data_IF_463650080816
#
_entry.id   IF_463650080816
#
_cell.length_a   1.000
_cell.length_b   1.000
_cell.length_c   1.000
_cell.angle_alpha   90.00
_cell.angle_beta   90.00
_cell.angle_gamma   90.00
#
_symmetry.space_group_name_H-M   'P 1'
#
loop_
_entity.id
_entity.type
_entity.pdbx_description
1 polymer ?
#
# COMPACT_ATOMS: atom_id res chain seq x y z
N UNK A 1 -9.83 -8.89 27.65
CA UNK A 1 -9.83 -8.87 26.16
C UNK A 1 -8.17 -9.15 25.42
N UNK A 2 -7.11 -8.74 25.77
CA UNK A 2 -5.58 -9.13 25.22
C UNK A 2 -5.65 -10.62 25.34
N UNK A 3 -6.02 -11.64 26.04
CA UNK A 3 -6.06 -12.94 25.80
C UNK A 3 -6.94 -13.98 24.90
N UNK A 4 -7.83 -13.11 24.60
CA UNK A 4 -9.20 -13.32 23.70
C UNK A 4 -8.42 -12.89 22.18
N UNK A 5 -8.11 -11.58 22.08
CA UNK A 5 -7.14 -11.11 21.08
C UNK A 5 -5.63 -12.58 20.79
N UNK A 6 -5.42 -12.67 21.81
CA UNK A 6 -4.28 -13.71 21.69
C UNK A 6 -4.65 -15.25 20.75
N UNK A 7 -5.53 -15.19 21.50
CA UNK A 7 -6.57 -16.50 20.69
C UNK A 7 -6.78 -16.25 19.57
N UNK A 8 -7.43 -15.46 18.97
CA UNK A 8 -7.68 -15.27 18.08
C UNK A 8 -5.98 -15.59 16.98
N UNK A 9 -5.48 -15.10 17.24
CA UNK A 9 -4.02 -14.38 16.65
C UNK A 9 -3.44 -16.11 16.53
N UNK A 10 -3.61 -16.68 17.47
CA UNK A 10 -3.21 -18.12 17.33
C UNK A 10 -4.01 -19.06 16.46
N UNK A 11 -5.28 -18.98 16.03
CA UNK A 11 -6.28 -19.24 15.65
C UNK A 11 -5.85 -19.02 13.82
N UNK A 12 -5.87 -18.06 13.46
CA UNK A 12 -5.96 -17.18 12.34
C UNK A 12 -4.43 -17.43 11.65
N UNK A 13 -3.49 -17.36 12.85
CA UNK A 13 -1.77 -17.71 11.87
C UNK A 13 -1.55 -18.88 12.25
N UNK A 14 -2.04 -20.07 12.35
CA UNK A 14 -1.82 -21.45 12.55
C UNK A 14 -2.29 -21.26 10.74
N UNK A 15 -3.70 -20.98 10.81
CA UNK A 15 -4.32 -20.93 9.31
C UNK A 15 -3.32 -20.55 7.65
N UNK A 16 -2.88 -19.18 8.22
CA UNK A 16 -2.02 -18.39 7.44
C UNK A 16 -0.87 -18.66 7.16
N UNK A 17 -0.29 -19.38 7.85
CA UNK A 17 0.87 -19.91 8.35
C UNK A 17 0.96 -21.77 7.41
N UNK A 18 0.20 -22.48 7.18
CA UNK A 18 -0.49 -23.35 6.04
C UNK A 18 -1.04 -22.85 4.89
N UNK A 19 -1.03 -21.74 4.88
CA UNK A 19 -1.98 -21.20 3.60
C UNK A 19 -3.12 -22.26 3.41
N UNK A 20 -4.11 -22.67 3.96
CA UNK A 20 -5.16 -23.18 4.34
C UNK A 20 -6.67 -23.21 3.38
N UNK A 21 -6.85 -23.91 2.51
CA UNK A 21 -8.12 -23.49 1.87
C UNK A 21 -9.39 -22.75 2.51
N UNK A 22 -9.84 -22.01 1.44
CA UNK A 22 -10.80 -20.82 2.12
C UNK A 22 -11.91 -21.48 2.69
N UNK A 23 -12.22 -22.35 2.66
CA UNK A 23 -13.34 -23.22 3.61
C UNK A 23 -12.93 -23.83 5.20
N UNK A 24 -11.95 -23.69 5.34
CA UNK A 24 -10.82 -24.05 6.46
C UNK A 24 -10.86 -22.84 7.12
N UNK A 25 -10.12 -21.93 6.63
CA UNK A 25 -10.32 -20.31 7.16
C UNK A 25 -11.53 -19.51 7.11
N UNK A 26 -12.57 -19.83 6.84
CA UNK A 26 -13.84 -19.53 7.49
C UNK A 26 -14.52 -20.29 8.09
N UNK A 27 -13.62 -21.40 8.71
CA UNK A 27 -14.50 -22.36 9.98
C UNK A 27 -13.53 -21.92 11.03
N UNK A 28 -12.18 -21.46 10.84
CA UNK A 28 -11.19 -20.60 12.37
C UNK A 28 -12.25 -19.16 12.30
N UNK A 29 -12.42 -18.42 11.28
CA UNK A 29 -12.97 -17.32 11.74
C UNK A 29 -14.70 -17.25 12.25
N UNK A 30 -14.88 -18.93 11.90
CA UNK A 30 -16.21 -18.90 12.80
C UNK A 30 -15.52 -19.19 14.18
N UNK A 31 -15.00 -19.54 14.52
CA UNK A 31 -14.19 -19.70 15.60
C UNK A 31 -13.96 -18.68 16.48
N UNK A 32 -13.04 -17.57 15.93
CA UNK A 32 -13.14 -16.59 16.48
C UNK A 32 -13.95 -15.51 16.94
N UNK A 33 -15.50 -15.48 16.11
CA UNK A 33 -16.52 -15.05 16.30
C UNK A 33 -16.97 -16.05 17.97
N UNK A 34 -17.09 -17.20 18.48
CA UNK A 34 -17.59 -18.09 19.14
C UNK A 34 -16.18 -16.97 20.80
N UNK A 35 -15.19 -16.94 20.09
CA UNK A 35 -14.28 -16.53 21.13
C UNK A 35 -14.74 -14.97 21.37
N UNK A 36 -14.87 -14.19 20.27
CA UNK A 36 -15.54 -13.07 20.91
C UNK A 36 -17.04 -13.41 21.37
N UNK A 37 -17.56 -14.87 22.18
CA UNK A 37 -18.99 -14.61 22.78
C UNK A 37 -20.26 -14.98 21.76
N UNK A 38 -20.40 -14.85 20.13
CA UNK A 38 -21.24 -15.32 19.73
C UNK A 38 -21.40 -17.06 19.91
N UNK A 39 -22.73 -16.92 19.96
CA UNK A 39 -23.25 -18.71 20.06
C UNK A 39 -24.26 -18.83 18.65
N UNK A 40 -22.70 -20.04 18.17
CA UNK A 40 -23.23 -20.47 16.59
C UNK A 40 -24.69 -21.46 16.94
N UNK A 41 -25.00 -22.07 18.29
CA UNK A 41 -26.16 -23.22 18.13
C UNK A 41 -27.54 -21.76 19.02
N UNK A 42 -27.27 -20.81 19.04
CA UNK A 42 -28.39 -19.90 19.33
C UNK A 42 -28.69 -19.08 17.57
N UNK A 43 -28.46 -19.18 16.60
CA UNK A 43 -28.22 -19.01 15.35
C UNK A 43 -27.63 -17.29 15.25
N UNK A 44 -26.60 -17.29 16.13
CA UNK A 44 -26.31 -15.66 16.17
C UNK A 44 -25.03 -16.05 14.99
N UNK A 45 -24.33 -16.90 14.84
CA UNK A 45 -23.58 -17.05 13.51
C UNK A 45 -24.11 -18.12 12.49
N UNK A 46 -24.35 -17.32 11.35
CA UNK A 46 -25.35 -17.90 9.90
C UNK A 46 -23.76 -17.91 9.32
N UNK A 47 -23.31 -18.86 8.84
CA UNK A 47 -22.94 -19.14 7.81
C UNK A 47 -23.60 -19.69 6.05
N UNK A 48 -22.92 -19.09 5.39
CA UNK A 48 -23.34 -19.56 3.74
C UNK A 48 -24.68 -19.00 3.86
N UNK A 49 -25.00 -17.32 4.37
CA UNK A 49 -26.33 -17.12 4.56
C UNK A 49 -26.76 -16.06 3.06
N UNK A 50 -27.83 -16.94 2.65
CA UNK A 50 -28.31 -16.56 1.32
C UNK A 50 -29.03 -15.49 1.27
N UNK A 51 -28.29 -14.92 0.24
CA UNK A 51 -28.75 -12.93 -0.19
C UNK A 51 -29.51 -13.45 -1.81
N UNK A 52 -30.29 -12.88 -2.11
CA UNK A 52 -31.15 -12.78 -3.36
C UNK A 52 -30.45 -11.75 -3.90
N UNK A 53 -30.18 -11.78 -4.92
CA UNK A 53 -29.64 -10.52 -5.62
C UNK A 53 -30.41 -11.04 -7.31
N UNK A 54 -31.67 -10.11 -7.55
CA UNK A 54 -32.11 -10.33 -8.68
C UNK A 54 -32.66 -11.86 -8.65
N UNK A 55 -32.62 -12.41 -9.79
CA UNK A 55 -32.29 -13.96 -10.60
C UNK A 55 -31.59 -14.90 -9.85
N UNK A 56 -30.27 -14.26 -9.63
CA UNK A 56 -29.41 -15.08 -8.54
C UNK A 56 -29.04 -14.76 -6.96
N UNK A 57 -28.47 -16.27 -6.80
CA UNK A 57 -29.07 -16.56 -5.06
C UNK A 57 -26.85 -16.32 -4.91
N UNK A 58 -26.61 -15.60 -4.06
CA UNK A 58 -25.09 -15.60 -3.54
C UNK A 58 -25.76 -15.62 -2.16
N UNK A 59 -24.42 -15.93 -1.65
CA UNK A 59 -24.09 -16.49 -0.52
C UNK A 59 -22.91 -15.58 0.64
N UNK A 60 -23.43 -14.98 1.71
CA UNK A 60 -22.34 -14.40 2.60
C UNK A 60 -21.66 -15.38 3.33
N UNK A 61 -20.51 -15.55 3.06
CA UNK A 61 -19.77 -16.42 4.20
C UNK A 61 -20.01 -16.31 5.87
N UNK A 62 -20.68 -15.23 6.43
CA UNK A 62 -20.67 -15.56 7.80
C UNK A 62 -21.41 -13.80 7.71
N UNK A 63 -22.79 -14.56 8.78
CA UNK A 63 -24.00 -13.51 9.31
C UNK A 63 -23.71 -13.18 10.90
N UNK A 64 -23.48 -12.13 11.34
CA UNK A 64 -23.57 -12.21 13.06
C UNK A 64 -24.96 -11.58 13.23
N UNK A 65 -25.96 -11.93 13.71
CA UNK A 65 -26.99 -11.70 14.36
C UNK A 65 -26.96 -11.70 15.91
N UNK A 66 -28.07 -10.89 16.20
CA UNK A 66 -28.47 -10.87 17.57
C UNK A 66 -29.74 -10.85 17.66
N UNK A 67 -30.54 -11.03 18.48
CA UNK A 67 -32.10 -10.93 18.63
C UNK A 67 -33.35 -11.31 16.79
N UNK A 68 -32.58 -12.07 16.31
CA UNK A 68 -32.96 -12.27 14.43
C UNK A 68 -32.65 -11.16 14.21
N UNK A 69 -32.15 -10.30 14.27
CA UNK A 69 -31.66 -9.48 13.22
C UNK A 69 -30.06 -9.46 12.99
N UNK A 70 -29.54 -9.30 11.94
CA UNK A 70 -28.53 -9.32 11.39
C UNK A 70 -27.64 -8.28 12.52
N UNK A 71 -26.31 -7.97 12.52
CA UNK A 71 -25.32 -7.12 13.05
C UNK A 71 -24.20 -6.47 11.81
N UNK A 72 -23.82 -7.33 11.38
CA UNK A 72 -22.50 -7.41 10.58
C UNK A 72 -22.56 -8.69 9.84
N UNK A 73 -21.95 -8.47 8.57
CA UNK A 73 -21.48 -9.31 7.84
C UNK A 73 -19.65 -9.47 7.64
N UNK A 74 -19.42 -10.88 7.57
CA UNK A 74 -18.21 -11.15 7.11
C UNK A 74 -17.90 -11.56 6.09
N UNK A 75 -16.47 -11.23 5.24
CA UNK A 75 -16.33 -11.92 3.64
C UNK A 75 -15.29 -12.38 4.36
N UNK A 76 -15.19 -13.73 4.08
CA UNK A 76 -13.85 -14.58 4.39
C UNK A 76 -12.85 -15.08 3.07
N UNK A 77 -11.31 -14.74 3.14
CA UNK A 77 -10.38 -15.43 2.05
C UNK A 77 -9.25 -15.72 2.48
N UNK A 78 -8.99 -16.89 1.60
CA UNK A 78 -7.94 -17.43 1.94
C UNK A 78 -6.95 -16.79 2.17
N UNK A 79 -6.01 -17.09 3.03
CA UNK A 79 -4.79 -16.80 3.52
C UNK A 79 -3.87 -16.30 2.11
N UNK A 80 -2.91 -15.30 1.92
CA UNK A 80 -2.35 -14.89 0.56
C UNK A 80 -3.54 -14.79 -0.61
N UNK A 81 -4.69 -14.57 -0.60
CA UNK A 81 -5.59 -13.67 -1.53
C UNK A 81 -5.51 -12.17 -1.43
N UNK A 82 -5.17 -11.42 -2.30
CA UNK A 82 -4.49 -10.13 -2.40
C UNK A 82 -6.23 -9.85 -2.69
N UNK A 83 -6.60 -8.54 -1.82
CA UNK A 83 -8.17 -7.94 -2.07
C UNK A 83 -7.95 -7.22 -3.29
N UNK A 84 -9.04 -7.77 -4.01
CA UNK A 84 -9.53 -6.92 -5.24
C UNK A 84 -10.78 -5.80 -5.11
N UNK A 85 -10.86 -4.87 -6.07
CA UNK A 85 -12.49 -4.70 -6.11
C UNK A 85 -13.59 -5.28 -6.16
N UNK A 86 -13.47 -6.15 -6.87
CA UNK A 86 -14.80 -7.03 -6.68
C UNK A 86 -14.87 -7.77 -5.22
N UNK A 87 -14.33 -7.78 -4.62
CA UNK A 87 -14.39 -8.63 -3.20
C UNK A 87 -15.26 -7.61 -1.89
N UNK A 88 -14.48 -6.53 -2.43
CA UNK A 88 -14.91 -5.57 -1.72
C UNK A 88 -16.47 -4.75 -2.12
N UNK A 89 -17.03 -5.01 -3.01
CA UNK A 89 -18.15 -4.75 -4.33
C UNK A 89 -18.96 -5.81 -3.46
N UNK A 90 -18.18 -7.16 -3.26
CA UNK A 90 -19.40 -8.34 -2.83
C UNK A 90 -19.82 -8.00 -1.65
N UNK A 91 -18.81 -7.38 -0.87
CA UNK A 91 -19.28 -7.10 0.52
C UNK A 91 -19.71 -6.04 0.76
N UNK A 92 -20.11 -4.70 0.40
CA UNK A 92 -20.38 -3.67 -0.06
C UNK A 92 -22.30 -4.26 -0.82
N UNK A 93 -22.46 -5.00 -1.37
CA UNK A 93 -23.86 -5.69 -1.63
C UNK A 93 -24.00 -6.42 -0.34
N UNK A 94 -23.52 -7.24 0.13
CA UNK A 94 -23.93 -8.13 1.20
C UNK A 94 -24.89 -7.40 2.42
N UNK A 95 -23.69 -6.11 2.56
CA UNK A 95 -23.60 -5.41 3.65
C UNK A 95 -25.64 -4.48 3.64
N UNK A 96 -26.00 -4.39 2.19
CA UNK A 96 -26.98 -3.50 1.43
C UNK A 96 -28.49 -4.40 1.55
N UNK A 97 -27.86 -5.69 1.03
CA UNK A 97 -28.73 -6.77 0.54
C UNK A 97 -29.80 -7.49 1.67
N UNK A 98 -28.71 -7.52 2.50
CA UNK A 98 -29.55 -8.49 4.00
C UNK A 98 -30.48 -7.89 4.05
N UNK A 99 -31.47 -8.91 4.84
CA UNK A 99 -33.03 -8.32 5.02
C UNK A 99 -32.86 -6.91 6.05
N UNK A 100 -31.94 -7.34 6.97
CA UNK A 100 -32.04 -6.42 8.02
C UNK A 100 -30.57 -5.50 7.09
N UNK A 101 -30.89 -4.58 6.86
CA UNK A 101 -28.85 -3.71 6.28
C UNK A 101 -28.77 -3.80 7.35
N UNK A 102 -27.18 -4.08 7.08
CA UNK A 102 -26.11 -3.74 8.21
C UNK A 102 -25.21 -2.86 7.82
N UNK A 103 -24.62 -2.04 8.61
CA UNK A 103 -23.79 -0.63 8.11
C UNK A 103 -22.47 -0.83 8.77
N UNK A 104 -22.14 -2.62 8.79
CA UNK A 104 -20.83 -3.09 9.16
C UNK A 104 -20.41 -4.15 8.58
N UNK A 105 -19.37 -4.43 7.79
CA UNK A 105 -18.62 -5.57 6.81
C UNK A 105 -17.30 -5.70 7.42
N UNK A 106 -16.97 -6.82 7.97
CA UNK A 106 -15.67 -6.98 8.02
C UNK A 106 -15.40 -8.00 6.68
N UNK A 107 -14.08 -7.97 6.31
CA UNK A 107 -12.92 -8.75 5.23
C UNK A 107 -11.97 -9.52 6.05
N UNK A 108 -12.13 -10.56 6.00
CA UNK A 108 -10.98 -11.46 7.00
C UNK A 108 -10.26 -11.94 5.86
N UNK A 109 -8.93 -11.75 5.64
CA UNK A 109 -7.93 -12.53 5.23
C UNK A 109 -6.33 -12.32 5.77
N UNK A 110 -5.17 -11.65 5.40
CA UNK A 110 -4.53 -11.89 6.40
C UNK A 110 -4.34 -10.75 7.24
N UNK A 111 -5.24 -9.86 7.52
CA UNK A 111 -5.51 -8.89 8.07
C UNK A 111 -7.51 -8.55 8.45
N UNK A 112 -7.68 -8.18 9.51
CA UNK A 112 -9.04 -7.65 9.74
C UNK A 112 -9.27 -6.62 8.95
N UNK A 113 -10.18 -6.10 8.34
CA UNK A 113 -10.69 -4.71 8.01
C UNK A 113 -12.22 -4.90 7.77
N UNK A 114 -12.60 -3.38 8.85
CA UNK A 114 -13.77 -2.97 8.86
C UNK A 114 -14.27 -2.11 7.79
N UNK A 115 -15.47 -2.02 7.24
CA UNK A 115 -15.86 -1.36 6.27
C UNK A 115 -17.01 -0.74 6.96
N UNK A 116 -17.19 0.40 6.69
CA UNK A 116 -18.51 1.40 7.51
C UNK A 116 -19.13 1.93 6.44
N UNK A 117 -20.44 1.79 6.10
CA UNK A 117 -21.64 2.28 5.85
C UNK A 117 -22.25 3.15 6.07
N UNK A 118 -21.76 4.32 5.66
CA UNK A 118 -22.54 5.53 6.45
C UNK A 118 -23.92 6.12 5.74
N UNK A 119 -25.02 5.59 5.71
CA UNK A 119 -25.99 5.34 5.47
C UNK A 119 -26.99 7.28 4.89
N UNK A 120 -26.04 7.71 5.70
CA UNK A 120 -26.55 8.88 5.43
C UNK A 120 -25.61 10.08 4.53
N UNK A 121 -24.66 9.35 3.83
CA UNK A 121 -24.52 9.51 2.61
C UNK A 121 -24.66 8.68 1.66
N UNK A 122 -24.79 9.07 0.33
CA UNK A 122 -24.71 8.47 -0.82
C UNK A 122 -23.42 7.53 -1.69
N UNK A 123 -22.65 7.77 -0.60
CA UNK A 123 -21.07 6.63 -0.82
C UNK A 123 -21.26 5.24 -0.80
N UNK A 124 -20.38 5.05 -1.26
CA UNK A 124 -20.33 3.20 -0.99
C UNK A 124 -19.22 3.38 0.59
N UNK A 125 -19.52 2.23 1.19
CA UNK A 125 -18.74 1.75 2.31
C UNK A 125 -17.25 1.95 1.93
N UNK A 126 -16.91 2.84 3.47
CA UNK A 126 -15.09 2.94 3.21
C UNK A 126 -14.37 2.12 4.57
N UNK A 127 -13.64 2.01 4.20
CA UNK A 127 -12.53 1.07 5.04
C UNK A 127 -12.53 2.32 6.43
N UNK A 128 -12.51 1.68 7.30
CA UNK A 128 -12.30 2.87 8.64
C UNK A 128 -10.99 1.77 9.85
N UNK A 129 -10.62 0.85 9.13
CA UNK A 129 -10.48 0.41 10.59
C UNK A 129 -9.63 -1.14 10.02
N UNK A 130 -8.04 -1.38 10.08
CA UNK A 130 -7.49 -2.46 9.88
C UNK A 130 -6.48 -3.11 10.99
N UNK A 131 -6.75 -4.14 10.70
CA UNK A 131 -5.89 -4.84 12.41
C UNK A 131 -4.97 -5.75 11.82
N UNK A 132 -3.94 -6.09 11.78
CA UNK A 132 -2.60 -6.61 11.66
C UNK A 132 -2.91 -7.91 12.88
N UNK A 133 -3.16 -8.94 11.89
CA UNK A 133 -3.06 -10.41 13.15
C UNK A 133 -1.83 -10.70 13.80
N UNK A 134 -1.57 -10.17 14.95
CA UNK A 134 -0.27 -9.81 15.70
C UNK A 134 -0.35 -9.81 17.33
N UNK A 135 0.10 -10.56 18.26
CA UNK A 135 -0.07 -10.45 19.28
C UNK A 135 -0.03 -9.47 20.00
N UNK A 136 -0.91 -9.01 20.91
CA UNK A 136 -0.63 -7.99 22.09
C UNK A 136 -0.81 -6.46 20.96
N UNK A 137 -1.12 -7.09 19.66
CA UNK A 137 -1.56 -5.74 19.17
C UNK A 137 -2.50 -4.64 20.09
N UNK A 138 -2.61 -3.44 19.67
CA UNK A 138 -3.63 -2.37 20.24
C UNK A 138 -4.90 -2.45 19.75
N UNK A 139 -4.71 -1.98 18.31
CA UNK A 139 -5.94 -2.46 17.69
C UNK A 139 -6.50 -3.69 17.37
N UNK A 140 -5.81 -4.92 17.52
CA UNK A 140 -6.51 -6.22 17.91
C UNK A 140 -7.39 -6.42 19.02
N UNK A 141 -6.94 -5.82 20.05
CA UNK A 141 -7.17 -5.33 21.40
C UNK A 141 -8.72 -4.74 21.89
N UNK A 142 -8.90 -3.21 20.66
CA UNK A 142 -9.80 -2.49 20.37
C UNK A 142 -11.16 -3.34 19.26
N UNK A 143 -10.72 -3.73 18.33
CA UNK A 143 -11.04 -4.96 17.61
C UNK A 143 -12.13 -6.18 18.90
N UNK A 144 -11.48 -6.81 19.62
CA UNK A 144 -11.95 -7.79 20.62
C UNK A 144 -13.30 -6.71 21.58
N UNK A 145 -13.28 -5.41 21.99
CA UNK A 145 -13.89 -4.31 22.39
C UNK A 145 -14.95 -4.07 21.60
N UNK A 146 -14.58 -3.91 20.99
CA UNK A 146 -16.16 -3.46 19.81
C UNK A 146 -16.78 -4.54 19.26
N UNK A 147 -16.33 -5.41 18.82
CA UNK A 147 -16.85 -7.09 18.27
C UNK A 147 -17.24 -8.21 19.12
N UNK A 148 -16.85 -7.86 20.23
CA UNK A 148 -17.29 -9.06 21.23
C UNK A 148 -19.27 -8.52 21.99
N UNK A 149 -19.66 -9.87 22.02
CA UNK A 149 -21.03 -10.25 22.07
C UNK A 149 -21.39 -9.22 23.13
N UNK A 150 -20.64 -9.01 24.57
CA UNK A 150 -21.13 -8.13 25.36
C UNK A 150 -20.64 -7.15 25.87
N UNK A 151 -19.87 -6.65 24.92
CA UNK A 151 -19.44 -5.21 25.03
C UNK A 151 -20.31 -4.77 23.54
N UNK A 152 -20.96 -5.52 22.48
CA UNK A 152 -21.07 -4.64 21.40
C UNK A 152 -22.59 -3.84 21.25
N UNK A 153 -22.51 -2.72 20.76
CA UNK A 153 -23.33 -1.86 20.65
C UNK A 153 -23.05 -1.02 19.21
N UNK A 154 -23.88 -0.70 18.35
CA UNK A 154 -23.66 -0.70 17.43
C UNK A 154 -23.57 0.91 17.50
N UNK A 155 -24.28 1.92 18.33
CA UNK A 155 -23.73 3.52 18.33
C UNK A 155 -22.76 3.51 19.06
N UNK A 156 -21.67 3.10 19.40
CA UNK A 156 -19.96 2.67 20.08
C UNK A 156 -19.24 3.09 18.92
N UNK A 157 -19.83 1.54 17.92
CA UNK A 157 -19.19 0.90 16.53
C UNK A 157 -19.20 2.13 15.59
N UNK A 158 -20.25 2.94 15.50
CA UNK A 158 -20.36 4.29 14.76
C UNK A 158 -20.01 5.27 15.10
N UNK A 159 -19.43 5.13 16.18
CA UNK A 159 -18.92 6.72 16.81
C UNK A 159 -17.35 6.31 17.01
N UNK A 160 -16.87 5.09 16.87
CA UNK A 160 -15.71 4.88 16.66
C UNK A 160 -15.33 4.85 15.30
N UNK A 161 -15.84 4.52 14.34
CA UNK A 161 -16.21 4.28 12.75
C UNK A 161 -16.00 6.27 12.18
N UNK A 162 -16.95 6.90 12.86
CA UNK A 162 -16.78 8.13 12.66
C UNK A 162 -15.39 8.95 12.89
N UNK A 163 -15.03 8.63 14.12
CA UNK A 163 -13.49 8.98 14.39
C UNK A 163 -12.45 8.82 13.82
N UNK A 164 -12.52 7.61 13.29
CA UNK A 164 -11.49 6.68 11.90
C UNK A 164 -11.62 8.00 10.82
N UNK A 165 -12.63 7.83 10.43
CA UNK A 165 -12.53 8.44 9.02
C UNK A 165 -12.74 9.59 9.35
N UNK A 166 -13.14 10.53 10.52
CA UNK A 166 -12.51 11.76 10.43
C UNK A 166 -10.49 12.18 10.49
N UNK A 167 -10.38 11.70 11.49
CA UNK A 167 -8.38 10.72 11.61
C UNK A 167 -8.20 10.71 10.22
N UNK A 168 -8.58 9.71 9.37
CA UNK A 168 -8.20 9.52 8.42
C UNK A 168 -8.20 11.15 7.14
N UNK A 169 -8.92 11.79 7.14
CA UNK A 169 -9.32 12.70 5.80
C UNK A 169 -8.85 13.61 6.47
N UNK A 170 -8.36 14.45 7.76
CA UNK A 170 -7.41 15.27 8.30
C UNK A 170 -6.13 14.90 7.97
N UNK A 171 -5.75 13.16 8.20
CA UNK A 171 -4.37 13.18 7.29
C UNK A 171 -3.83 13.12 6.44
N UNK A 172 -4.91 12.97 5.33
CA UNK A 172 -4.70 13.26 4.15
C UNK A 172 -4.99 14.69 3.84
N UNK A 173 -5.16 15.45 4.39
CA UNK A 173 -5.62 17.20 3.94
C UNK A 173 -3.93 17.13 4.11
N UNK A 174 -3.92 16.89 5.78
CA UNK A 174 -2.12 17.21 5.82
C UNK A 174 -1.19 16.74 5.05
N UNK A 175 -1.35 15.70 4.12
CA UNK A 175 -0.18 14.84 3.28
C UNK A 175 -0.13 15.81 2.29
N UNK A 176 -2.12 16.29 1.44
CA UNK A 176 -2.07 16.55 0.54
C UNK A 176 -1.62 17.93 0.67
N UNK A 177 -1.27 18.73 1.66
CA UNK A 177 -0.54 20.63 1.78
C UNK A 177 0.88 20.07 1.40
N UNK A 178 1.35 19.18 2.68
CA UNK A 178 2.86 18.78 2.43
C UNK A 178 2.95 18.36 1.23
N UNK A 179 2.69 17.89 0.33
CA UNK A 179 2.96 16.97 -0.48
C UNK A 179 2.77 18.65 -1.58
N UNK A 180 2.06 19.91 -1.63
CA UNK A 180 1.90 20.84 -2.11
C UNK A 180 2.58 21.61 -1.86
N UNK A 181 3.33 21.71 -0.60
CA UNK A 181 4.75 22.77 -0.29
C UNK A 181 5.96 22.19 -0.84
N UNK A 182 5.90 20.82 -0.85
CA UNK A 182 7.18 19.98 -1.53
C UNK A 182 7.14 20.20 -2.93
N UNK A 183 6.07 20.56 -3.41
CA UNK A 183 6.26 20.67 -5.22
C UNK A 183 6.70 22.13 -5.66
N UNK A 184 6.63 22.95 -4.43
CA UNK A 184 7.25 24.59 -4.87
C UNK A 184 8.75 24.76 -5.07
N UNK A 185 9.11 23.98 -5.90
CA UNK A 185 10.79 23.60 -5.98
C UNK A 185 11.38 25.31 -6.05
N UNK A 186 10.53 26.25 -6.67
CA UNK A 186 10.78 27.80 -6.75
C UNK A 186 11.07 28.52 -5.44
N UNK A 187 9.79 27.71 -4.35
CA UNK A 187 9.36 28.95 -3.34
C UNK A 187 8.56 30.13 -3.57
N UNK A 188 7.86 29.80 -4.32
CA UNK A 188 6.86 31.14 -4.83
C UNK A 188 5.70 30.82 -3.63
N UNK A 189 5.33 29.89 -2.93
CA UNK A 189 4.61 30.36 -1.94
C UNK A 189 5.08 31.04 -0.66
N UNK A 190 6.32 30.35 -0.76
CA UNK A 190 7.21 31.50 0.46
C UNK A 190 7.52 32.76 -0.37
N UNK A 191 7.54 33.32 -1.10
CA UNK A 191 7.85 34.58 -1.93
C UNK A 191 6.39 34.84 -1.86
N UNK A 192 5.24 34.65 -1.84
CA UNK A 192 4.08 35.56 -1.67
C UNK A 192 3.83 35.80 -0.63
N UNK A 193 3.90 35.04 0.38
CA UNK A 193 3.41 34.90 1.59
C UNK A 193 4.12 36.07 2.37
N UNK A 194 5.75 36.39 2.24
CA UNK A 194 6.90 37.43 2.35
C UNK A 194 6.29 38.48 1.65
N UNK A 195 5.61 38.45 0.91
CA UNK A 195 5.28 39.86 -0.47
C UNK A 195 4.19 40.34 0.66
N UNK A 196 3.30 39.23 0.77
CA UNK A 196 2.28 39.97 1.29
C UNK A 196 2.67 40.76 3.01
N UNK A 197 3.34 39.85 3.47
CA UNK A 197 4.00 40.43 5.26
C UNK A 197 4.54 41.84 4.54
N UNK A 198 5.33 42.16 3.30
CA UNK A 198 6.10 43.83 3.52
C UNK A 198 5.10 44.49 2.84
N UNK A 199 4.46 43.97 2.02
CA UNK A 199 3.03 45.24 1.94
C UNK A 199 2.56 45.76 2.87
N UNK A 200 1.74 44.87 3.93
CA UNK A 200 1.33 45.51 4.81
C UNK A 200 2.56 45.96 5.96
N UNK A 201 3.77 45.98 5.95
CA UNK A 201 4.67 46.88 6.62
C UNK A 201 4.40 48.31 6.17
N UNK A 202 3.94 48.37 4.77
CA UNK A 202 3.99 49.33 3.91
C UNK A 202 5.18 49.97 3.29
N UNK A 203 6.22 48.75 2.91
CA UNK A 203 7.09 48.73 1.48
C UNK A 203 6.25 48.71 0.45
N UNK A 204 7.06 49.26 -0.76
CA UNK A 204 6.35 49.18 -2.11
C UNK A 204 6.54 48.20 -2.93
N UNK A 205 5.69 47.86 -3.99
CA UNK A 205 5.92 46.93 -4.79
C UNK A 205 7.17 46.46 -5.44
N UNK A 206 7.90 47.75 -5.68
CA UNK A 206 9.37 47.39 -6.13
C UNK A 206 10.24 47.75 -5.20
N UNK A 207 9.93 47.56 -3.63
CA UNK A 207 10.97 47.38 -2.60
C UNK A 207 10.91 46.11 -2.95
N UNK A 208 10.06 45.41 -2.58
CA UNK A 208 9.60 44.11 -1.59
C UNK A 208 10.33 42.52 -3.12
N UNK A 209 10.15 43.31 -4.61
CA UNK A 209 10.27 42.49 -5.70
C UNK A 209 12.05 42.70 -5.83
N UNK A 210 12.77 43.93 -5.40
CA UNK A 210 14.29 43.85 -5.38
C UNK A 210 14.53 43.02 -4.33
N UNK A 211 13.96 42.82 -3.03
CA UNK A 211 14.78 41.62 -2.40
C UNK A 211 14.37 40.26 -2.08
N UNK A 212 13.14 39.98 -3.00
CA UNK A 212 12.33 38.73 -3.28
C UNK A 212 13.61 37.85 -4.55
N UNK A 213 13.34 39.28 -5.88
CA UNK A 213 14.14 38.68 -7.16
C UNK A 213 15.31 37.42 -6.58
N UNK A 214 16.28 38.11 -6.56
CA UNK A 214 17.62 37.34 -6.25
C UNK A 214 17.53 36.24 -5.42
N UNK A 215 16.42 35.72 -4.12
CA UNK A 215 16.29 34.82 -3.20
C UNK A 215 16.14 33.99 -3.44
N UNK A 216 16.45 32.49 -3.87
CA UNK A 216 15.95 31.13 -4.44
C UNK A 216 15.76 30.46 -2.80
N UNK A 217 14.51 29.97 -2.77
CA UNK A 217 14.18 29.56 -1.43
C UNK A 217 13.60 27.91 -2.18
N UNK A 218 14.73 26.70 -1.28
CA UNK A 218 14.67 25.18 -1.30
C UNK A 218 13.88 25.00 -0.21
N UNK A 219 12.66 23.57 -0.52
CA UNK A 219 11.79 23.71 0.26
C UNK A 219 12.35 21.85 0.51
N UNK A 220 12.48 21.66 1.49
CA UNK A 220 12.48 20.23 2.01
C UNK A 220 12.23 19.31 3.13
N UNK A 221 11.73 18.04 2.94
CA UNK A 221 11.53 17.50 4.25
C UNK A 221 12.51 16.86 5.33
N UNK A 222 11.80 17.42 6.37
CA UNK A 222 12.76 16.67 7.04
C UNK A 222 12.37 15.43 7.60
N UNK A 223 13.95 15.01 7.09
CA UNK A 223 13.89 13.47 7.51
C UNK A 223 13.87 13.05 9.17
N UNK A 224 12.71 12.78 9.40
CA UNK A 224 12.40 12.22 10.86
C UNK A 224 13.72 11.13 11.45
N UNK A 225 14.69 11.15 12.33
CA UNK A 225 15.48 9.93 12.77
C UNK A 225 13.89 9.60 13.74
N UNK A 226 13.96 7.98 13.53
CA UNK A 226 12.94 7.09 14.13
C UNK A 226 12.72 7.53 15.59
N UNK A 227 11.89 8.16 15.69
CA UNK A 227 11.61 8.06 17.06
C UNK A 227 10.01 8.58 17.11
N UNK A 228 8.97 7.72 17.33
CA UNK A 228 7.42 8.16 17.61
C UNK A 228 6.95 7.22 16.37
N UNK A 229 6.13 6.23 16.30
CA UNK A 229 5.68 5.81 14.95
C UNK A 229 4.26 6.35 15.37
N UNK A 230 4.32 7.44 14.17
CA UNK A 230 2.50 7.73 13.61
C UNK A 230 2.21 6.58 12.72
N UNK A 231 1.49 5.87 13.14
CA UNK A 231 0.80 4.57 12.32
C UNK A 231 0.35 5.41 11.21
N UNK A 232 0.93 5.82 10.28
CA UNK A 232 -0.31 5.72 8.84
C UNK A 232 -0.45 4.44 7.95
N UNK A 233 -1.95 4.54 8.29
CA UNK A 233 -2.54 3.46 7.69
C UNK A 233 -1.58 3.71 6.48
N UNK A 234 -0.78 2.68 5.77
CA UNK A 234 -0.44 2.17 4.79
C UNK A 234 -1.77 1.79 3.82
N UNK A 235 -1.97 2.79 3.17
CA UNK A 235 -3.21 2.33 1.98
C UNK A 235 -2.75 1.45 1.85
N UNK A 236 -3.47 0.08 1.66
CA UNK A 236 -3.35 -0.69 1.02
C UNK A 236 -2.89 0.03 -0.58
N UNK A 237 -1.49 -0.04 -1.42
CA UNK A 237 -1.41 -0.13 -2.70
C UNK A 237 -1.94 -1.67 -2.60
N UNK A 238 -2.84 -2.29 -3.16
CA UNK A 238 -3.31 -3.29 -3.75
C UNK A 238 -1.48 -4.01 -4.55
N UNK A 239 -0.85 -4.76 -3.52
CA UNK A 239 0.07 -5.61 -4.22
C UNK A 239 -0.71 -6.39 -4.92
N UNK A 240 -1.01 -5.98 -6.47
CA UNK A 240 -1.33 -7.34 -6.99
C UNK A 240 -0.16 -8.43 -6.78
N UNK A 241 -0.63 -9.68 -6.24
CA UNK A 241 0.27 -10.74 -6.37
C UNK A 241 0.57 -10.75 -7.88
N UNK A 242 2.07 -10.47 -8.08
CA UNK A 242 2.62 -10.67 -9.56
C UNK A 242 1.97 -11.46 -10.07
N UNK A 243 0.99 -11.49 -11.36
CA UNK A 243 1.61 -12.58 -12.79
C UNK A 243 2.95 -11.53 -12.75
N UNK A 244 4.09 -12.43 -12.71
CA UNK A 244 5.73 -12.10 -13.09
C UNK A 244 5.60 -10.85 -14.05
N UNK A 245 6.00 -10.07 -13.61
CA UNK A 245 5.73 -8.25 -14.51
C UNK A 245 7.24 -8.13 -15.32
N UNK A 246 6.46 -8.61 -16.25
CA UNK A 246 7.80 -9.04 -17.74
C UNK A 246 7.93 -7.79 -18.52
N UNK A 247 7.52 -6.57 -17.69
CA UNK A 247 7.75 -5.05 -18.25
C UNK A 247 9.40 -4.66 -18.21
N UNK A 248 9.59 -4.48 -19.93
CA UNK A 248 11.18 -4.13 -20.18
C UNK A 248 11.20 -2.60 -19.99
N UNK A 249 12.03 -2.27 -20.19
CA UNK A 249 12.63 -0.91 -20.53
C UNK A 249 14.09 -0.84 -21.56
N UNK A 250 13.92 0.25 -22.77
CA UNK A 250 15.01 0.00 -22.98
C UNK A 250 15.36 2.05 -23.24
N UNK A 251 16.69 2.39 -23.70
CA UNK A 251 17.08 4.04 -23.05
C UNK A 251 17.62 4.14 -24.41
N UNK A 252 17.06 5.31 -25.03
CA UNK A 252 17.88 5.46 -26.57
C UNK A 252 17.34 4.82 -27.69
N UNK A 253 16.78 3.88 -27.54
CA UNK A 253 16.11 3.06 -28.93
C UNK A 253 16.82 1.77 -28.32
N UNK A 254 17.69 1.59 -27.97
CA UNK A 254 18.04 0.24 -27.56
C UNK A 254 17.44 -0.98 -27.09
N UNK A 255 17.68 -2.03 -26.80
CA UNK A 255 17.18 -3.42 -26.60
C UNK A 255 16.08 -3.45 -25.18
N UNK A 256 15.23 -3.68 -25.47
CA UNK A 256 14.11 -3.65 -23.93
C UNK A 256 15.06 -4.62 -23.38
N UNK A 257 14.73 -4.08 -21.99
CA UNK A 257 16.17 -4.39 -20.99
C UNK A 257 15.13 -4.73 -19.53
N UNK A 258 14.84 -6.48 -19.11
CA UNK A 258 14.26 -6.60 -17.40
C UNK A 258 14.96 -5.18 -16.69
N UNK A 259 13.82 -4.92 -15.57
CA UNK A 259 14.28 -4.18 -14.80
C UNK A 259 15.56 -3.66 -14.59
N UNK A 260 16.12 -4.73 -13.62
CA UNK A 260 17.65 -4.74 -12.94
C UNK A 260 18.31 -4.77 -14.05
N UNK A 261 18.51 -5.09 -15.21
CA UNK A 261 19.50 -4.68 -16.45
C UNK A 261 19.04 -2.94 -16.79
N UNK A 262 18.01 -2.69 -17.21
CA UNK A 262 17.54 -1.61 -17.23
C UNK A 262 18.16 -0.40 -16.06
N UNK A 263 18.57 -0.63 -14.84
CA UNK A 263 19.13 0.06 -14.20
C UNK A 263 20.58 -0.06 -14.14
N UNK A 264 20.67 -1.38 -14.19
CA UNK A 264 22.35 -0.98 -14.66
C UNK A 264 22.93 -0.38 -15.67
N UNK A 265 22.49 -0.79 -16.62
CA UNK A 265 21.91 0.73 -17.91
C UNK A 265 22.76 1.81 -17.96
N UNK A 266 21.28 2.28 -17.28
CA UNK A 266 20.99 4.00 -16.51
C UNK A 266 22.33 4.17 -15.78
N UNK A 267 22.41 3.59 -14.91
CA UNK A 267 23.66 3.78 -13.71
C UNK A 267 24.58 3.79 -14.59
N UNK A 268 25.34 2.67 -15.46
CA UNK A 268 26.69 2.50 -16.10
C UNK A 268 26.71 3.76 -17.21
N UNK A 269 25.96 3.82 -17.88
CA UNK A 269 25.85 5.24 -18.54
C UNK A 269 26.00 6.45 -17.97
N UNK A 270 25.61 6.74 -17.15
CA UNK A 270 25.55 8.15 -16.46
C UNK A 270 27.14 8.09 -16.17
N UNK A 271 27.12 7.07 -15.27
CA UNK A 271 29.21 6.77 -15.00
C UNK A 271 30.17 6.71 -15.65
N UNK A 272 29.46 6.63 -17.13
CA UNK A 272 30.55 7.02 -18.07
C UNK A 272 30.38 8.42 -18.68
N UNK A 273 29.29 8.86 -18.59
CA UNK A 273 29.12 10.02 -18.95
C UNK A 273 29.47 11.25 -18.11
N UNK A 274 29.77 11.12 -16.81
CA UNK A 274 29.59 11.84 -15.40
C UNK A 274 30.37 11.40 -14.62
N UNK A 275 32.14 11.37 -15.00
CA UNK A 275 33.20 10.73 -13.94
C UNK A 275 32.73 11.98 -12.49
N UNK A 276 32.60 11.14 -11.67
CA UNK A 276 32.26 11.55 -10.47
C UNK A 276 32.93 10.65 -9.54
N UNK A 277 33.23 10.93 -7.98
CA UNK A 277 33.47 10.22 -6.89
C UNK A 277 32.65 9.34 -6.67
N UNK A 278 32.62 8.42 -5.61
CA UNK A 278 31.83 7.25 -5.22
C UNK A 278 30.85 8.01 -4.69
N UNK A 279 31.38 8.81 -3.36
CA UNK A 279 30.35 9.33 -2.75
C UNK A 279 28.84 10.47 -3.43
N UNK A 280 29.83 11.15 -4.40
CA UNK A 280 28.97 11.81 -5.14
C UNK A 280 27.88 11.25 -6.05
N UNK A 281 27.84 9.83 -6.59
CA UNK A 281 27.09 8.75 -6.93
C UNK A 281 25.83 8.27 -6.05
N UNK A 282 26.97 7.65 -4.67
CA UNK A 282 26.01 7.54 -3.77
C UNK A 282 24.94 8.31 -3.38
N UNK A 283 25.03 10.12 -3.41
CA UNK A 283 24.35 10.92 -3.24
C UNK A 283 23.59 11.34 -4.12
N UNK A 284 23.45 10.40 -4.98
CA UNK A 284 22.65 10.97 -6.60
C UNK A 284 21.78 10.06 -6.32
N UNK A 285 22.32 8.44 -6.79
CA UNK A 285 21.02 7.12 -6.60
C UNK A 285 20.68 6.93 -5.89
N UNK A 286 21.35 6.88 -4.37
CA UNK A 286 20.41 5.91 -2.85
C UNK A 286 19.55 7.28 -3.03
N UNK A 287 19.23 8.59 -3.76
CA UNK A 287 17.73 9.54 -3.20
C UNK A 287 16.69 8.25 -3.88
N UNK A 288 17.58 7.51 -5.30
CA UNK A 288 16.33 6.90 -6.22
C UNK A 288 15.65 5.82 -5.39
N UNK A 289 16.15 5.22 -4.68
CA UNK A 289 15.79 4.06 -3.44
C UNK A 289 16.15 4.20 -2.13
N UNK A 290 15.90 5.45 -1.26
CA UNK A 290 15.74 5.17 -0.20
C UNK A 290 15.82 3.84 0.78
N UNK A 291 15.51 2.81 0.66
CA UNK A 291 15.74 1.66 1.06
C UNK A 291 17.12 1.29 1.76
N UNK A 292 17.19 0.42 2.37
CA UNK A 292 18.69 0.21 3.20
C UNK A 292 19.51 -0.68 2.03
N UNK A 293 19.13 -1.16 1.36
CA UNK A 293 19.94 -1.29 0.24
C UNK A 293 20.46 -0.40 -1.05
N UNK A 294 19.42 0.89 -0.97
CA UNK A 294 20.20 2.08 -1.86
C UNK A 294 20.12 1.32 -2.81
N UNK A 295 20.43 2.40 -3.90
CA UNK A 295 20.64 1.89 -5.71
C UNK A 295 22.19 1.19 -5.99
N UNK A 296 23.06 1.89 -5.41
CA UNK A 296 24.77 1.37 -5.26
C UNK A 296 25.06 1.19 -3.83
N UNK A 297 26.25 0.67 -4.05
CA UNK A 297 27.09 0.32 -2.72
C UNK A 297 28.26 0.11 -3.03
N UNK A 298 29.41 0.14 -2.00
CA UNK A 298 30.54 -0.14 -2.55
C UNK A 298 30.95 -1.25 -2.65
N UNK A 299 31.66 -2.04 -3.18
CA UNK A 299 32.02 -3.58 -3.30
C UNK A 299 32.66 -4.27 -1.58
N UNK A 300 33.54 -3.15 -1.25
CA UNK A 300 34.69 -4.03 -0.22
C UNK A 300 33.41 -4.38 0.75
N UNK A 301 32.47 -3.14 0.74
CA UNK A 301 31.25 -3.10 2.41
C UNK A 301 30.09 -4.15 1.85
N UNK A 302 30.27 -4.78 1.01
CA UNK A 302 29.08 -5.94 1.20
C UNK A 302 29.14 -6.96 2.10
N UNK A 303 28.01 -7.02 2.87
CA UNK A 303 28.11 -8.41 3.82
C UNK A 303 27.88 -9.68 2.57
N UNK A 304 28.44 -10.71 3.31
CA UNK A 304 28.24 -12.42 2.45
C UNK A 304 26.66 -12.59 1.85
N UNK A 305 26.04 -12.15 3.16
CA UNK A 305 24.77 -11.98 2.60
C UNK A 305 23.73 -11.36 1.66
N UNK A 306 24.59 -10.27 1.39
CA UNK A 306 23.91 -9.03 0.57
C UNK A 306 24.59 -9.11 -1.20
N UNK A 307 25.66 -10.13 -0.95
CA UNK A 307 25.70 -10.23 -2.79
C UNK A 307 24.87 -10.66 -3.48
N UNK A 308 23.58 -11.41 -3.05
CA UNK A 308 22.73 -12.04 -3.72
C UNK A 308 21.78 -11.22 -4.37
N UNK A 309 22.10 -9.60 -3.73
CA UNK A 309 21.55 -8.42 -4.14
C UNK A 309 21.93 -7.34 -5.28
N UNK A 310 22.94 -7.58 -5.72
CA UNK A 310 23.99 -6.93 -6.48
C UNK A 310 24.19 -7.77 -7.62
N UNK A 311 24.82 -6.58 -8.40
CA UNK A 311 25.31 -7.18 -9.58
C UNK A 311 26.96 -7.21 -9.35
N UNK A 312 27.71 -8.59 -9.10
CA UNK A 312 28.66 -8.46 -8.52
C UNK A 312 29.44 -9.25 -9.48
N UNK A 313 29.83 -9.59 -10.82
CA UNK A 313 30.18 -10.12 -11.57
C UNK A 313 31.30 -8.21 -12.05
N UNK A 314 32.46 -9.38 -12.64
CA UNK A 314 33.77 -8.10 -12.86
C UNK A 314 32.82 -7.28 -14.00
N UNK A 315 32.25 -8.04 -14.81
CA UNK A 315 31.64 -6.69 -16.28
C UNK A 315 30.62 -5.69 -15.87
N UNK A 316 29.94 -6.09 -14.39
CA UNK A 316 28.60 -5.74 -13.97
C UNK A 316 29.46 -4.47 -12.75
N UNK A 317 30.66 -4.39 -12.67
CA UNK A 317 30.89 -3.66 -11.75
C UNK A 317 31.53 -2.21 -12.28
N UNK A 318 31.08 -1.52 -11.15
CA UNK A 318 31.90 -0.29 -12.02
C UNK A 318 32.77 0.81 -10.91
N UNK A 319 33.62 1.51 -11.42
CA UNK A 319 34.55 2.15 -10.73
C UNK A 319 34.25 3.79 -10.86
N UNK A 320 34.62 4.48 -9.74
CA UNK A 320 34.58 5.64 -9.53
C UNK A 320 35.55 6.43 -10.18
N UNK A 321 35.70 7.84 -9.87
CA UNK A 321 36.47 8.61 -10.46
C UNK A 321 37.75 8.65 -9.36
N UNK A 322 37.42 8.20 -8.05
CA UNK A 322 38.22 8.06 -6.84
C UNK A 322 39.06 6.64 -6.86
N UNK A 323 38.80 5.97 -7.59
CA UNK A 323 38.73 4.87 -7.78
C UNK A 323 38.47 3.23 -7.26
N UNK A 324 36.79 4.19 -6.61
CA UNK A 324 36.09 3.12 -5.21
C UNK A 324 35.44 1.77 -6.42
N UNK A 325 35.76 0.72 -6.56
CA UNK A 325 34.94 -0.42 -6.83
C UNK A 325 33.07 -0.14 -6.55
N UNK A 326 32.27 -0.20 -7.02
CA UNK A 326 30.70 0.05 -6.70
C UNK A 326 30.21 -0.92 -7.54
N UNK A 327 28.71 -1.85 -6.94
CA UNK A 327 27.46 -2.50 -7.65
C UNK A 327 26.27 -1.69 -7.47
N UNK A 328 25.56 -2.21 -8.42
CA UNK A 328 24.27 -1.20 -8.68
C UNK A 328 23.38 -2.68 -8.10
N UNK A 329 22.27 -2.64 -7.55
CA UNK A 329 20.82 -2.97 -6.73
C UNK A 329 20.36 -3.85 -7.71
N UNK A 330 20.10 -5.39 -7.35
CA UNK A 330 19.86 -5.99 -8.91
C UNK A 330 18.40 -5.92 -8.60
N UNK A 331 17.29 -5.51 -7.13
CA UNK A 331 16.43 -6.13 -6.97
C UNK A 331 15.24 -4.81 -6.85
N UNK A 332 14.37 -4.79 -7.82
CA UNK A 332 13.75 -3.86 -8.14
C UNK A 332 12.11 -4.54 -8.95
N UNK A 333 11.41 -3.39 -8.24
CA UNK A 333 9.78 -3.72 -8.61
C UNK A 333 9.30 -2.72 -9.49
N UNK A 334 8.02 -2.57 -10.25
CA UNK A 334 7.25 -1.73 -10.67
C UNK A 334 7.14 -0.57 -9.97
N UNK A 335 7.24 -0.67 -9.25
CA UNK A 335 6.89 0.67 -8.00
C UNK A 335 8.21 1.28 -7.64
N UNK A 336 9.18 0.61 -7.57
CA UNK A 336 10.74 1.14 -6.94
C UNK A 336 11.52 1.68 -8.15
N UNK A 337 11.07 1.57 -9.48
CA UNK A 337 12.22 1.26 -10.56
C UNK A 337 11.49 2.53 -11.18
N UNK A 338 10.11 3.55 -10.87
CA UNK A 338 9.98 4.84 -11.49
C UNK A 338 10.52 6.05 -11.25
N UNK A 339 11.24 6.40 -9.77
CA UNK A 339 12.47 7.40 -9.43
C UNK A 339 13.78 7.46 -10.57
N UNK A 340 14.12 5.83 -11.07
CA UNK A 340 14.92 5.82 -11.92
C UNK A 340 14.49 6.16 -13.55
N UNK A 341 13.06 5.91 -13.67
CA UNK A 341 12.82 6.03 -15.14
C UNK A 341 12.82 7.55 -15.33
N UNK A 342 12.29 8.16 -14.37
CA UNK A 342 12.30 9.79 -14.07
C UNK A 342 13.87 10.56 -13.54
N UNK A 343 14.43 9.93 -12.92
CA UNK A 343 16.30 10.15 -13.71
C UNK A 343 16.76 10.37 -14.57
N UNK A 344 16.12 8.85 -15.55
CA UNK A 344 17.21 8.39 -16.99
C UNK A 344 16.10 9.70 -18.37
N UNK A 345 15.01 9.95 -17.87
CA UNK A 345 14.43 10.58 -18.54
C UNK A 345 15.06 12.26 -18.69
N UNK A 346 15.01 12.76 -17.36
CA UNK A 346 15.58 14.37 -17.16
C UNK A 346 16.70 14.73 -17.88
N UNK A 347 18.07 13.09 -18.09
CA UNK A 347 18.71 13.01 -18.50
C UNK A 347 18.88 13.05 -20.56
N UNK A 348 17.60 13.10 -20.83
CA UNK A 348 17.47 13.19 -22.27
C UNK A 348 17.83 11.42 -22.74
N UNK A 349 17.21 10.45 -21.52
CA UNK A 349 17.94 9.17 -22.54
C UNK A 349 16.47 8.42 -22.75
N UNK A 350 15.29 8.97 -22.68
CA UNK A 350 14.46 8.91 -24.05
C UNK A 350 13.97 7.34 -23.41
N UNK A 351 13.45 7.18 -22.21
CA UNK A 351 12.99 5.52 -21.68
C UNK A 351 11.88 4.94 -22.45
N UNK A 352 11.41 4.48 -22.59
CA UNK A 352 10.48 3.49 -23.19
C UNK A 352 10.33 2.07 -23.15
N UNK A 353 9.03 1.84 -22.14
CA UNK A 353 8.21 0.80 -21.34
C UNK A 353 7.58 -0.24 -22.51
N UNK A 354 7.95 -1.21 -22.36
CA UNK A 354 7.46 -2.53 -23.52
C UNK A 354 6.49 -3.69 -22.15
N UNK A 355 5.48 -3.24 -22.46
CA UNK A 355 4.53 -4.06 -21.52
C UNK A 355 4.11 -5.23 -22.69
N UNK A 356 4.39 -6.59 -21.93
CA UNK A 356 3.77 -7.88 -22.62
C UNK A 356 2.12 -7.95 -22.09
N UNK A 357 1.68 -7.13 -23.44
CA UNK A 357 0.41 -7.87 -23.49
C UNK A 357 0.05 -9.27 -24.02
N UNK A 358 -0.38 -10.22 -23.39
CA UNK A 358 -0.19 -11.87 -24.19
C UNK A 358 -0.96 -11.74 -25.28
N UNK A 359 -0.60 -11.71 -26.48
CA UNK A 359 -1.54 -11.94 -27.59
C UNK A 359 -2.17 -13.33 -27.14
N UNK A 360 -3.57 -13.77 -26.68
CA UNK A 360 -4.06 -14.89 -26.82
C UNK A 360 -4.15 -15.11 -27.84
N UNK A 361 -3.43 -16.32 -28.49
CA UNK A 361 -3.39 -17.02 -29.80
C UNK A 361 -4.97 -18.17 -29.40
N UNK A 362 -6.22 -17.79 -30.23
CA UNK A 362 -6.75 -18.82 -30.21
C UNK A 362 -6.58 -20.24 -30.26
N UNK A 363 -6.25 -21.46 -29.29
CA UNK A 363 -6.08 -22.52 -29.96
C UNK A 363 -6.62 -23.01 -31.61
N UNK A 364 -6.57 -23.50 -32.37
CA UNK A 364 -7.05 -24.15 -33.59
C UNK A 364 -7.61 -25.38 -33.11
N UNK A 365 -9.10 -25.30 -32.81
CA UNK A 365 -10.07 -26.54 -32.57
C UNK A 365 -9.32 -27.55 -34.43
N UNK A 366 -8.49 -28.33 -34.05
CA UNK A 366 -8.38 -29.36 -35.59
C UNK A 366 -9.88 -30.29 -34.90
N UNK A 367 -10.87 -30.25 -35.83
CA UNK A 367 -11.79 -31.08 -36.31
C UNK A 367 -11.08 -32.50 -36.97
N UNK A 368 -10.84 -33.45 -35.61
CA UNK A 368 -10.94 -35.03 -36.88
C UNK A 368 -12.48 -35.66 -36.35
N UNK A 369 -13.06 -35.22 -38.62
CA UNK A 369 -14.16 -36.15 -38.60
C UNK A 369 -13.07 -37.44 -38.43
N UNK A 370 -14.06 -38.55 -38.32
CA UNK A 370 -14.16 -39.91 -38.49
C UNK A 370 -15.79 -40.62 -37.84
#
# INVERSE_FOLDING_TARGET
MNEIWNEICFELKACIQNNVLEKEYENAVCNCMVLLGWKKFKGEILTQYPIQTGHEKKYADIVVSQNNMEQFVIETKRPSHILQEEDERQLFSYMRLLKHQVIFGLYIGDKIQLYYDDTTSQQLPELVFSVEIEENNPDGIKFVELFSKDSFNVQTIINFCREQKRIFHERQQIQNEINKILSDTSGILFKNALKEKYLIEGHSNEWVDAVLSPIVLTVSEIKKRESTEIFLYKQNQVTIKSNKDYTKYSILGGKPLPKNKFVLAVVSKFVNEYPKTYNEYANIFNMLKPDAQGVIKEFNSLLRNQFRNYFTNENECLISRDGIKFVVCNQWKLQTIQPVIKFANSLGYNVVEYNNEKHYCPKKFSHRVN
#
